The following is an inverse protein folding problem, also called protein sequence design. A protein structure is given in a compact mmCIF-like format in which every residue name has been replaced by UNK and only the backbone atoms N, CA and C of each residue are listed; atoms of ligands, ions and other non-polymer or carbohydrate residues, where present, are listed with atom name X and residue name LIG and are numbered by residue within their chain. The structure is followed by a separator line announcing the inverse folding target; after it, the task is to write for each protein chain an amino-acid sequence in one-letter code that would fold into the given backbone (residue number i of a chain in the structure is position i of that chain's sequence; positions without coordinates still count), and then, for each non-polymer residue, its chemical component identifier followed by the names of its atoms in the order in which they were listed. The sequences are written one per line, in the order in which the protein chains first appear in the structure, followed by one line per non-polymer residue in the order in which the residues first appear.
data_IF_848139914519
#
_entry.id   IF_848139914519
#
_cell.length_a   1.000
_cell.length_b   1.000
_cell.length_c   1.000
_cell.angle_alpha   90.00
_cell.angle_beta   90.00
_cell.angle_gamma   90.00
#
_symmetry.space_group_name_H-M   'P 1'
#
loop_
_entity.id
_entity.type
_entity.pdbx_description
1 polymer ?
#
# COMPACT_ATOMS: atom_id res chain seq x y z
N UNK A 1 -5.78 15.42 -32.22
CA UNK A 1 -5.28 14.58 -30.97
C UNK A 1 -4.13 15.26 -30.97
N UNK A 2 -3.77 16.43 -29.79
CA UNK A 2 -2.81 17.23 -29.38
C UNK A 2 -1.70 16.38 -29.37
N UNK A 3 -0.48 16.92 -30.17
CA UNK A 3 0.57 16.70 -30.40
C UNK A 3 1.76 16.84 -29.28
N UNK A 4 0.71 17.04 -27.74
CA UNK A 4 1.33 17.38 -26.66
C UNK A 4 1.25 16.52 -26.08
N UNK A 5 -0.29 15.89 -25.95
CA UNK A 5 -0.45 14.68 -25.66
C UNK A 5 0.02 13.45 -25.47
N UNK A 6 0.51 13.20 -27.10
CA UNK A 6 1.19 12.00 -27.28
C UNK A 6 2.94 11.94 -27.09
N UNK A 7 3.26 13.35 -27.31
CA UNK A 7 4.52 13.27 -26.43
C UNK A 7 4.84 12.98 -25.33
N UNK A 8 4.06 13.23 -24.43
CA UNK A 8 3.61 13.41 -23.34
C UNK A 8 3.34 11.54 -22.35
N UNK A 9 2.42 11.08 -23.11
CA UNK A 9 2.38 9.48 -23.06
C UNK A 9 3.42 8.77 -23.74
N UNK A 10 4.09 8.90 -24.42
CA UNK A 10 5.42 8.41 -24.88
C UNK A 10 6.71 8.55 -23.85
N UNK A 11 6.45 9.49 -23.30
CA UNK A 11 7.40 9.91 -22.20
C UNK A 11 7.32 8.93 -21.21
N UNK A 12 6.32 8.97 -20.73
CA UNK A 12 5.62 8.02 -19.62
C UNK A 12 5.88 6.67 -20.43
N UNK A 13 5.79 6.43 -21.31
CA UNK A 13 5.07 4.87 -21.93
C UNK A 13 6.99 4.79 -21.66
N UNK A 14 7.93 5.40 -21.92
CA UNK A 14 9.49 5.11 -21.72
C UNK A 14 10.06 4.77 -20.25
N UNK A 15 9.29 5.71 -19.32
CA UNK A 15 9.43 5.47 -18.24
C UNK A 15 9.07 5.10 -17.08
N UNK A 16 7.91 4.47 -17.73
CA UNK A 16 6.98 3.71 -16.86
C UNK A 16 6.63 2.26 -17.24
N UNK A 17 7.10 1.60 -18.39
CA UNK A 17 6.61 0.36 -18.98
C UNK A 17 4.99 0.21 -19.43
N UNK A 18 4.39 -0.55 -20.48
CA UNK A 18 3.28 -0.49 -20.76
C UNK A 18 2.38 -1.17 -19.88
N UNK A 19 2.43 -0.90 -18.62
CA UNK A 19 0.67 -1.04 -17.22
C UNK A 19 0.38 -0.13 -17.36
N UNK A 20 0.90 1.38 -17.91
CA UNK A 20 0.29 2.61 -17.76
C UNK A 20 -0.66 2.79 -19.26
N UNK A 21 -1.07 1.94 -19.97
CA UNK A 21 -2.07 2.66 -21.22
C UNK A 21 -3.74 2.71 -20.73
N UNK A 22 -3.70 1.52 -19.48
CA UNK A 22 -5.10 2.08 -19.26
C UNK A 22 -5.12 2.96 -18.32
N UNK A 23 -4.28 3.75 -17.18
CA UNK A 23 -4.14 4.72 -16.74
C UNK A 23 -4.11 6.37 -17.29
N UNK A 24 -3.27 6.20 -18.03
CA UNK A 24 -3.21 6.70 -19.21
C UNK A 24 -4.67 7.24 -20.04
N UNK A 25 -5.30 6.37 -20.35
CA UNK A 25 -6.19 6.50 -21.20
C UNK A 25 -7.40 7.22 -20.42
N UNK A 26 -7.42 6.39 -19.18
CA UNK A 26 -8.16 7.25 -17.79
C UNK A 26 -7.80 8.69 -17.63
N UNK A 27 -6.70 8.84 -17.43
CA UNK A 27 -6.60 10.20 -17.40
C UNK A 27 -6.41 11.44 -18.59
N UNK A 28 -6.65 10.71 -19.59
CA UNK A 28 -7.13 11.75 -20.97
C UNK A 28 -8.50 12.84 -20.42
N UNK A 29 -9.41 12.15 -19.90
CA UNK A 29 -10.23 13.47 -19.20
C UNK A 29 -10.25 13.79 -18.15
N UNK A 30 -9.38 13.75 -17.37
CA UNK A 30 -9.07 14.87 -16.09
C UNK A 30 -8.08 15.57 -15.92
N UNK A 31 -6.74 15.16 -16.58
CA UNK A 31 -5.20 15.87 -16.51
C UNK A 31 -5.50 16.60 -17.52
N UNK A 32 -5.13 18.13 -17.29
CA UNK A 32 -4.08 19.11 -18.51
C UNK A 32 -2.96 18.91 -18.73
N UNK A 33 -2.50 17.78 -19.79
CA UNK A 33 -0.87 17.31 -19.53
C UNK A 33 0.48 18.80 -19.67
N UNK A 34 -0.42 20.00 -19.95
CA UNK A 34 0.41 20.94 -19.67
C UNK A 34 0.83 21.42 -19.07
N UNK A 35 -0.25 21.10 -17.50
CA UNK A 35 -0.23 22.07 -16.08
C UNK A 35 0.48 20.56 -14.82
N UNK A 36 0.23 19.72 -14.88
CA UNK A 36 1.03 18.30 -13.99
C UNK A 36 1.96 17.44 -14.60
N UNK A 37 3.22 17.98 -13.80
CA UNK A 37 4.41 17.13 -14.83
C UNK A 37 3.93 16.05 -13.07
N UNK A 38 3.71 14.31 -13.86
CA UNK A 38 4.36 13.63 -12.62
C UNK A 38 4.75 13.12 -11.38
N UNK A 39 5.16 13.23 -10.62
CA UNK A 39 6.56 13.12 -10.04
C UNK A 39 6.58 11.42 -9.47
N UNK A 40 7.27 10.23 -10.30
CA UNK A 40 7.41 9.01 -9.78
C UNK A 40 7.78 8.95 -9.25
N UNK A 41 8.41 9.70 -8.42
CA UNK A 41 9.14 9.36 -7.01
C UNK A 41 8.62 9.37 -6.03
N UNK A 42 7.34 10.37 -5.89
CA UNK A 42 6.40 10.54 -4.71
C UNK A 42 5.27 9.60 -4.70
N UNK A 43 5.47 8.48 -5.86
CA UNK A 43 4.39 7.83 -6.06
C UNK A 43 4.87 6.24 -6.15
N UNK A 44 4.24 5.63 -5.40
CA UNK A 44 4.90 4.72 -4.61
C UNK A 44 4.26 3.17 -5.84
N UNK A 45 5.20 2.21 -6.27
CA UNK A 45 5.48 1.41 -7.06
C UNK A 45 3.79 0.67 -7.41
N UNK A 46 3.63 0.32 -6.11
CA UNK A 46 2.22 -0.61 -6.07
C UNK A 46 1.23 -0.19 -6.95
N UNK A 47 0.83 1.30 -7.33
CA UNK A 47 0.55 2.36 -7.41
C UNK A 47 0.40 1.90 -9.43
N UNK A 48 1.55 2.57 -10.06
CA UNK A 48 2.12 2.18 -11.80
C UNK A 48 2.14 1.01 -11.99
N UNK A 49 2.82 0.06 -11.28
CA UNK A 49 3.75 -0.86 -11.80
C UNK A 49 3.15 -2.04 -11.42
N UNK A 50 3.00 -2.82 -12.58
CA UNK A 50 2.70 -4.47 -12.87
C UNK A 50 3.72 -5.46 -11.46
N UNK A 51 2.95 -6.41 -11.19
CA UNK A 51 3.57 -7.22 -10.47
C UNK A 51 4.66 -8.53 -11.13
N UNK A 52 5.59 -9.03 -10.90
CA UNK A 52 6.72 -9.92 -11.07
C UNK A 52 5.99 -11.06 -11.21
N UNK A 53 6.00 -11.99 -12.27
CA UNK A 53 5.45 -13.12 -12.41
C UNK A 53 6.45 -14.27 -12.47
N UNK A 54 6.87 -15.18 -11.19
CA UNK A 54 5.81 -15.08 -10.40
C UNK A 54 6.41 -14.32 -9.36
N UNK A 55 5.25 -13.97 -7.91
CA UNK A 55 5.35 -13.13 -7.19
C UNK A 55 5.41 -13.75 -5.80
N UNK A 56 5.89 -13.62 -4.76
CA UNK A 56 5.78 -13.75 -3.11
C UNK A 56 5.36 -12.49 -2.57
N UNK A 57 4.54 -12.60 -1.31
CA UNK A 57 4.58 -11.08 -0.99
C UNK A 57 3.98 -11.47 0.52
N UNK A 58 4.03 -10.40 1.35
CA UNK A 58 3.20 -10.19 2.47
C UNK A 58 2.59 -8.60 2.58
N UNK A 59 1.55 -8.97 3.33
CA UNK A 59 1.10 -7.87 4.03
C UNK A 59 0.92 -7.90 5.55
N UNK A 60 1.75 -7.00 6.22
CA UNK A 60 1.90 -6.58 7.43
C UNK A 60 1.23 -5.59 7.77
N UNK A 61 -0.19 -6.07 8.93
CA UNK A 61 -1.00 -5.19 9.76
C UNK A 61 -0.17 -4.73 10.95
N UNK A 62 -0.39 -2.96 11.06
CA UNK A 62 0.28 -2.95 12.63
C UNK A 62 -0.84 -1.85 13.45
N UNK A 63 -1.10 -1.52 14.19
CA UNK A 63 -1.26 -0.62 15.37
C UNK A 63 -0.57 -0.29 16.22
N UNK A 64 -0.51 1.29 15.86
CA UNK A 64 0.30 2.48 16.67
C UNK A 64 -0.09 2.45 18.39
N UNK A 65 0.73 1.84 19.06
CA UNK A 65 -0.18 2.67 20.45
C UNK A 65 0.81 3.68 21.04
N UNK A 66 2.05 3.90 20.54
CA UNK A 66 2.89 5.05 20.34
C UNK A 66 3.38 5.83 19.69
N UNK A 67 2.62 7.00 19.36
CA UNK A 67 3.13 8.38 18.16
C UNK A 67 4.43 8.27 18.06
N UNK A 68 5.19 8.53 18.91
CA UNK A 68 6.73 8.83 18.95
C UNK A 68 7.59 7.18 18.10
N UNK A 69 7.22 6.40 18.95
CA UNK A 69 7.82 4.76 18.11
C UNK A 69 7.37 4.71 16.83
N UNK A 70 5.59 5.34 16.62
CA UNK A 70 5.39 4.94 15.08
C UNK A 70 6.15 5.69 14.04
N UNK A 71 6.54 6.71 14.62
CA UNK A 71 6.91 7.89 13.72
C UNK A 71 8.28 7.44 13.54
N UNK A 72 9.23 7.13 14.41
CA UNK A 72 10.64 6.57 14.39
C UNK A 72 11.02 5.11 13.00
N UNK A 73 10.05 4.10 13.44
CA UNK A 73 9.23 3.12 12.43
C UNK A 73 9.00 3.49 11.20
N UNK A 74 8.22 4.47 10.76
CA UNK A 74 8.48 5.41 9.54
C UNK A 74 9.41 5.93 8.84
N UNK A 75 10.21 6.54 10.29
CA UNK A 75 11.03 7.22 10.03
C UNK A 75 12.58 6.24 8.59
N UNK A 76 12.62 5.02 9.60
CA UNK A 76 13.23 3.71 9.71
C UNK A 76 13.50 3.05 8.36
N UNK A 77 11.90 2.69 8.16
CA UNK A 77 11.29 2.57 7.05
C UNK A 77 11.39 2.91 5.13
N UNK A 78 11.33 4.25 5.47
CA UNK A 78 10.96 5.23 4.52
C UNK A 78 11.76 5.60 3.19
N UNK A 79 13.17 5.19 3.57
CA UNK A 79 14.42 4.63 2.36
C UNK A 79 13.85 3.97 1.67
N UNK A 80 13.36 2.42 2.60
CA UNK A 80 13.46 0.92 1.30
C UNK A 80 11.80 1.30 0.66
N UNK A 81 10.91 2.22 0.96
CA UNK A 81 9.78 2.46 0.15
C UNK A 81 10.09 2.77 -1.32
N UNK A 82 9.43 1.85 -1.86
CA UNK A 82 9.81 1.74 -3.35
C UNK A 82 8.98 2.68 -4.28
N UNK A 83 9.66 3.49 -4.88
CA UNK A 83 8.79 4.35 -5.86
C UNK A 83 8.80 4.24 -7.25
N UNK A 84 7.71 4.51 -7.84
CA UNK A 84 7.89 3.94 -9.28
C UNK A 84 8.89 4.69 -10.05
N UNK A 85 9.14 5.54 -10.20
CA UNK A 85 11.08 5.47 -10.78
C UNK A 85 11.88 4.90 -10.61
N UNK A 86 12.20 3.99 -9.14
CA UNK A 86 13.54 3.39 -8.78
C UNK A 86 12.69 2.01 -9.16
N UNK A 87 11.63 2.06 -9.38
CA UNK A 87 11.44 0.32 -9.58
C UNK A 87 12.08 -0.05 -11.30
N UNK A 88 12.43 -1.22 -11.26
CA UNK A 88 13.05 -2.10 -12.36
C UNK A 88 12.73 -3.22 -11.95
N UNK A 89 12.55 -3.67 -12.99
CA UNK A 89 12.00 -5.66 -13.22
C UNK A 89 13.49 -6.51 -12.45
N UNK A 90 14.59 -6.01 -12.18
CA UNK A 90 15.66 -6.72 -11.07
C UNK A 90 15.80 -6.61 -10.44
N UNK A 91 14.76 -5.75 -9.44
CA UNK A 91 15.01 -4.98 -8.49
C UNK A 91 14.39 -6.42 -7.34
N UNK A 92 15.25 -6.22 -6.27
CA UNK A 92 15.02 -7.31 -5.04
C UNK A 92 13.80 -7.65 -4.55
N UNK A 93 12.96 -6.88 -3.96
CA UNK A 93 11.56 -6.31 -3.65
C UNK A 93 11.50 -5.44 -3.59
N UNK A 94 10.10 -4.78 -3.43
CA UNK A 94 9.17 -3.61 -3.24
C UNK A 94 8.45 -3.93 -2.23
N UNK A 95 8.61 -2.47 -1.11
CA UNK A 95 8.39 -2.47 0.01
C UNK A 95 6.91 -0.57 -0.30
N UNK A 96 5.61 -1.27 -0.08
CA UNK A 96 4.89 -0.21 0.20
C UNK A 96 4.14 0.49 1.06
N UNK A 97 4.05 1.18 1.78
CA UNK A 97 3.18 1.58 3.30
C UNK A 97 2.08 2.26 3.12
N UNK A 98 0.95 1.95 3.40
CA UNK A 98 -0.68 2.33 3.16
C UNK A 98 -0.76 2.52 5.02
N UNK A 99 -1.67 3.69 5.00
CA UNK A 99 -2.06 4.36 6.53
C UNK A 99 -3.52 4.36 5.80
N UNK A 100 -4.01 4.22 7.40
CA UNK A 100 -5.68 4.39 7.77
C UNK A 100 -5.78 5.87 8.04
N UNK A 101 -7.05 6.30 8.09
CA UNK A 101 -7.76 7.86 8.77
C UNK A 101 -6.64 7.63 10.20
N UNK A 102 -7.49 6.53 11.00
CA UNK A 102 -6.92 6.18 12.66
C UNK A 102 -5.78 6.14 12.60
N UNK A 103 -5.10 5.69 11.41
CA UNK A 103 -3.24 5.51 11.43
C UNK A 103 -2.68 6.80 11.67
N UNK A 104 -3.23 7.79 10.73
CA UNK A 104 -2.58 9.05 10.64
C UNK A 104 -3.07 9.94 12.43
N UNK A 105 -3.97 9.64 12.81
CA UNK A 105 -4.36 10.35 13.91
C UNK A 105 -3.16 9.65 15.13
N UNK A 106 -3.48 8.53 15.19
CA UNK A 106 -2.56 7.86 16.08
C UNK A 106 -0.88 8.18 16.07
N UNK A 107 -0.66 8.37 14.67
CA UNK A 107 0.81 8.68 14.65
C UNK A 107 0.99 10.38 14.65
N UNK A 108 -0.11 11.13 15.21
CA UNK A 108 -0.04 12.98 15.51
C UNK A 108 -0.52 13.51 14.36
N UNK A 109 -0.99 13.27 13.05
CA UNK A 109 -0.78 14.39 12.31
C UNK A 109 -2.03 15.24 13.00
N UNK A 110 -1.46 16.41 12.60
CA UNK A 110 -2.48 17.93 12.80
C UNK A 110 -3.41 17.97 12.31
N UNK A 111 -4.60 17.93 13.51
CA UNK A 111 -5.82 18.23 13.09
C UNK A 111 -6.49 19.20 12.18
N UNK A 112 -5.77 19.76 11.74
CA UNK A 112 -6.04 21.01 10.39
C UNK A 112 -5.92 19.84 9.01
N UNK A 113 -4.73 19.17 9.10
CA UNK A 113 -4.33 18.07 7.79
C UNK A 113 -5.24 17.41 7.69
N UNK A 114 -5.85 16.14 8.51
CA UNK A 114 -6.73 15.03 8.84
C UNK A 114 -8.03 15.78 8.32
N UNK A 115 -9.13 17.53 9.12
CA UNK A 115 -9.72 17.79 8.69
C UNK A 115 -10.01 17.83 6.83
N UNK A 116 -9.01 17.72 6.07
CA UNK A 116 -8.49 18.03 4.66
C UNK A 116 -8.81 17.20 3.83
N UNK A 117 -8.94 15.68 4.71
CA UNK A 117 -9.23 14.53 3.77
C UNK A 117 -10.90 14.66 3.95
N UNK A 118 -10.92 13.55 2.73
CA UNK A 118 -12.50 13.48 2.07
C UNK A 118 -13.63 12.77 3.19
N UNK A 119 -14.57 12.69 3.07
CA UNK A 119 -14.98 11.87 4.18
C UNK A 119 -15.21 10.19 4.24
N UNK A 120 -14.97 10.01 3.03
CA UNK A 120 -15.02 8.72 2.59
C UNK A 120 -13.79 7.98 3.10
N UNK A 121 -12.73 8.80 3.26
CA UNK A 121 -11.04 8.07 3.72
C UNK A 121 -11.56 8.12 5.23
N UNK A 122 -12.11 9.07 5.76
CA UNK A 122 -12.33 9.34 7.18
C UNK A 122 -12.92 8.61 7.44
N UNK A 123 -14.33 7.99 7.27
CA UNK A 123 -15.07 6.92 7.55
C UNK A 123 -14.77 5.54 7.43
N UNK A 124 -13.92 5.39 6.09
CA UNK A 124 -13.03 4.17 6.28
C UNK A 124 -13.98 3.16 5.38
N UNK A 125 -13.66 2.19 5.18
CA UNK A 125 -14.76 0.73 4.36
C UNK A 125 -15.82 0.33 5.55
N UNK A 126 -15.78 0.31 6.24
CA UNK A 126 -16.48 -0.58 7.69
C UNK A 126 -18.01 0.56 7.80
N UNK A 127 -17.80 1.76 7.92
CA UNK A 127 -18.88 2.96 8.25
C UNK A 127 -19.35 2.59 7.07
N UNK A 128 -18.74 2.77 6.38
CA UNK A 128 -19.28 2.54 4.91
C UNK A 128 -20.19 1.74 4.02
N UNK A 129 -20.24 0.60 5.00
CA UNK A 129 -21.28 -0.69 4.71
C UNK A 129 -22.30 -0.68 3.79
N UNK A 130 -23.23 0.03 4.27
CA UNK A 130 -24.43 0.00 3.58
C UNK A 130 -24.52 0.72 1.98
N UNK A 131 -23.62 2.04 2.02
CA UNK A 131 -23.15 2.58 0.69
C UNK A 131 -22.72 1.61 -0.01
N UNK A 132 -21.32 0.63 0.11
CA UNK A 132 -21.11 -0.45 -0.05
C UNK A 132 -21.73 -1.69 -0.78
N UNK A 133 -22.90 -1.30 0.00
CA UNK A 133 -23.92 -2.77 -0.40
C UNK A 133 -23.04 -3.83 0.37
N UNK A 134 -22.30 -4.05 1.56
CA UNK A 134 -21.48 -5.03 2.50
C UNK A 134 -22.72 -5.29 3.13
N UNK A 135 -24.06 -6.44 2.86
CA UNK A 135 -24.90 -7.19 3.53
C UNK A 135 -24.53 -8.51 4.24
N UNK A 136 -24.95 -8.60 5.00
CA UNK A 136 -25.76 -10.08 5.43
C UNK A 136 -23.74 -10.31 5.39
N UNK A 137 -23.40 -11.88 4.86
CA UNK A 137 -21.75 -12.30 4.82
C UNK A 137 -21.03 -11.55 4.47
N UNK A 138 -20.90 -10.59 4.11
CA UNK A 138 -20.22 -9.63 3.47
C UNK A 138 -19.95 -8.17 4.55
N UNK A 139 -21.03 -7.89 5.38
CA UNK A 139 -21.32 -7.31 6.43
C UNK A 139 -19.67 -7.20 7.09
N UNK A 140 -19.12 -5.93 7.69
CA UNK A 140 -17.97 -5.80 8.45
C UNK A 140 -17.76 -6.85 9.72
N UNK A 141 -18.96 -7.14 10.30
CA UNK A 141 -18.53 -8.02 11.74
C UNK A 141 -18.35 -8.81 11.44
N UNK A 142 -18.05 -9.63 9.90
CA UNK A 142 -17.98 -10.90 9.43
C UNK A 142 -16.72 -10.50 8.62
N UNK A 143 -16.09 -9.47 8.63
CA UNK A 143 -14.49 -9.55 8.00
C UNK A 143 -13.53 -10.21 8.81
N UNK A 144 -12.60 -11.02 8.22
CA UNK A 144 -11.33 -11.22 9.05
C UNK A 144 -10.61 -9.96 9.84
N UNK A 145 -10.43 -10.31 10.92
CA UNK A 145 -9.20 -9.67 11.48
C UNK A 145 -7.92 -9.19 11.00
N UNK A 146 -7.41 -8.14 11.08
CA UNK A 146 -7.83 -7.00 11.32
C UNK A 146 -8.95 -5.81 10.85
N UNK A 147 -9.47 -6.67 9.82
CA UNK A 147 -10.66 -5.40 9.29
C UNK A 147 -11.79 -5.49 9.93
N UNK A 148 -12.70 -4.22 9.46
CA UNK A 148 -13.71 -4.56 9.23
C UNK A 148 -14.21 -3.71 11.15
N UNK A 149 -15.70 -3.68 11.48
CA UNK A 149 -15.77 -2.80 12.78
C UNK A 149 -14.74 -3.37 14.01
N UNK A 150 -14.05 -4.19 13.65
CA UNK A 150 -12.75 -4.51 14.93
C UNK A 150 -11.83 -4.35 14.67
N UNK A 151 -11.51 -3.55 13.70
CA UNK A 151 -10.42 -3.30 13.19
C UNK A 151 -9.72 -2.20 13.47
N UNK A 152 -8.45 -2.40 14.12
CA UNK A 152 -7.40 -1.22 14.46
C UNK A 152 -6.54 -1.17 13.65
N UNK A 153 -6.08 -1.35 12.27
CA UNK A 153 -5.25 -1.27 11.81
C UNK A 153 -4.97 0.19 11.32
N UNK A 154 -4.08 0.74 11.85
CA UNK A 154 -3.39 1.86 11.65
C UNK A 154 -2.18 2.32 10.22
N UNK A 155 -1.61 1.45 10.17
CA UNK A 155 -0.25 1.20 9.11
C UNK A 155 -0.41 -0.55 8.67
N UNK A 156 -0.68 -0.21 7.52
CA UNK A 156 0.05 -2.03 6.18
C UNK A 156 1.35 -1.47 5.66
N UNK A 157 1.88 -2.30 5.93
CA UNK A 157 3.30 -2.75 4.80
C UNK A 157 3.31 -3.84 4.02
N UNK A 158 3.05 -3.73 2.62
CA UNK A 158 3.02 -4.53 1.25
C UNK A 158 4.58 -5.02 0.86
N UNK A 159 4.99 -6.20 1.00
CA UNK A 159 6.09 -6.37 0.14
C UNK A 159 6.11 -6.92 -0.46
N UNK A 160 6.55 -7.13 -2.11
CA UNK A 160 6.48 -8.06 -3.24
C UNK A 160 8.01 -8.43 -3.69
N UNK A 161 7.60 -9.46 -4.56
CA UNK A 161 8.99 -9.73 -4.76
C UNK A 161 8.77 -10.78 -5.74
N UNK A 162 9.90 -11.31 -6.78
CA UNK A 162 10.17 -12.00 -7.73
C UNK A 162 10.47 -13.64 -7.40
N UNK A 163 10.52 -13.65 -6.16
CA UNK A 163 11.61 -14.73 -5.65
C UNK A 163 11.40 -15.05 -4.14
N UNK A 164 11.19 -16.12 -4.15
CA UNK A 164 10.81 -16.80 -2.38
C UNK A 164 12.25 -16.02 -1.46
N UNK A 165 13.46 -15.97 -1.97
CA UNK A 165 14.77 -15.69 -0.96
C UNK A 165 14.76 -13.93 -1.04
N UNK A 166 14.45 -13.36 -2.12
CA UNK A 166 14.04 -12.02 -1.93
C UNK A 166 12.79 -11.52 -1.27
N UNK A 167 11.56 -12.08 -1.22
CA UNK A 167 10.57 -11.88 -0.19
C UNK A 167 10.97 -12.21 1.08
N UNK A 168 11.74 -13.56 1.46
CA UNK A 168 12.25 -13.63 2.91
C UNK A 168 13.26 -12.80 3.33
N UNK A 169 14.49 -12.23 2.18
CA UNK A 169 14.98 -10.85 3.17
C UNK A 169 14.28 -10.09 3.72
N UNK A 170 13.42 -9.18 2.85
CA UNK A 170 12.70 -8.13 2.45
C UNK A 170 12.28 -8.24 4.00
N UNK A 171 11.16 -8.94 4.22
CA UNK A 171 10.05 -9.48 5.29
C UNK A 171 11.16 -9.44 6.68
N UNK A 172 12.31 -10.10 6.69
CA UNK A 172 12.60 -10.38 7.75
C UNK A 172 13.34 -8.69 8.12
N UNK A 173 13.94 -7.96 7.20
CA UNK A 173 14.32 -6.80 7.46
C UNK A 173 13.28 -5.73 7.77
N UNK A 174 12.04 -5.93 7.61
CA UNK A 174 10.94 -4.92 8.00
C UNK A 174 10.07 -6.00 9.56
N UNK A 175 10.13 -7.37 9.34
CA UNK A 175 10.57 -7.63 11.21
C UNK A 175 11.46 -7.00 12.32
N UNK A 176 12.74 -7.04 11.84
CA UNK A 176 13.94 -6.14 12.53
C UNK A 176 13.46 -5.46 12.43
N UNK A 177 13.12 -4.50 12.27
CA UNK A 177 12.87 -2.70 11.95
C UNK A 177 11.84 -2.69 13.00
N UNK A 178 10.54 -3.57 13.25
CA UNK A 178 9.23 -3.70 13.57
C UNK A 178 10.25 -3.40 15.43
N UNK A 179 10.73 -4.80 15.67
CA UNK A 179 11.23 -5.84 16.53
C UNK A 179 11.43 -4.96 17.68
N UNK A 180 12.28 -3.79 17.97
CA UNK A 180 12.73 -2.63 18.87
C UNK A 180 11.39 -2.47 19.59
N UNK A 181 10.22 -2.32 18.94
CA UNK A 181 9.13 -1.55 19.36
C UNK A 181 7.75 -2.68 19.71
N UNK A 182 7.78 -3.68 19.51
CA UNK A 182 6.87 -5.15 19.96
C UNK A 182 7.32 -5.47 21.77
N UNK A 183 6.35 -5.77 22.13
CA UNK A 183 6.23 -6.54 23.63
C UNK A 183 6.08 -7.81 23.15
N UNK A 184 6.87 -8.93 23.45
CA UNK A 184 6.75 -10.03 22.74
C UNK A 184 5.96 -10.93 23.93
N UNK A 185 5.77 -10.58 25.89
CA UNK A 185 5.34 -10.87 26.42
C UNK A 185 3.61 -10.93 26.33
N UNK A 186 3.68 -9.29 26.15
CA UNK A 186 2.42 -9.06 26.04
C UNK A 186 2.06 -7.70 24.75
N UNK A 187 1.77 -8.52 23.61
CA UNK A 187 1.58 -7.74 21.98
C UNK A 187 0.91 -6.43 22.42
N UNK A 188 -0.44 -6.13 22.96
CA UNK A 188 -1.01 -5.31 22.88
C UNK A 188 -0.20 -4.05 23.84
N UNK A 189 0.56 -4.39 24.32
CA UNK A 189 1.21 -3.52 25.41
C UNK A 189 2.60 -3.11 24.81
N UNK A 190 2.95 -3.68 23.72
CA UNK A 190 4.17 -2.39 23.02
C UNK A 190 4.11 -1.49 22.49
N UNK A 191 4.62 -0.88 22.21
CA UNK A 191 4.69 0.48 21.50
C UNK A 191 4.05 0.63 20.27
N UNK A 192 4.31 -0.45 19.58
CA UNK A 192 3.61 -0.93 18.17
C UNK A 192 2.93 -2.43 18.26
N UNK A 193 1.50 -2.94 17.70
CA UNK A 193 1.29 -4.15 17.17
C UNK A 193 1.58 -4.72 16.19
N UNK A 194 1.82 -5.76 16.13
CA UNK A 194 1.67 -6.59 14.97
C UNK A 194 0.07 -6.85 14.89
N UNK A 195 -1.07 -7.09 14.27
CA UNK A 195 -2.22 -7.55 14.21
C UNK A 195 -2.15 -8.83 13.32
N UNK A 196 -1.36 -8.30 11.98
CA UNK A 196 -1.58 -9.28 10.76
C UNK A 196 -0.66 -9.42 10.41
N UNK A 197 -0.02 -10.77 9.87
CA UNK A 197 1.56 -10.91 8.67
C UNK A 197 0.30 -11.90 7.92
N UNK A 198 -0.12 -11.97 6.86
CA UNK A 198 -0.22 -12.69 5.59
C UNK A 198 0.56 -12.49 4.39
N UNK A 199 0.59 -13.83 4.31
CA UNK A 199 1.49 -13.83 2.99
C UNK A 199 0.68 -14.19 2.00
N UNK A 200 0.95 -14.18 0.73
CA UNK A 200 0.27 -14.05 -0.52
C UNK A 200 1.29 -14.35 -1.96
N UNK A 201 0.91 -14.66 -2.90
CA UNK A 201 1.86 -15.22 -3.84
C UNK A 201 1.13 -16.24 -5.11
N UNK A 202 1.57 -16.08 -6.27
CA UNK A 202 1.27 -16.96 -7.25
C UNK A 202 2.78 -17.37 -7.71
N UNK A 203 2.26 -18.46 -8.11
CA UNK A 203 3.65 -19.53 -9.11
C UNK A 203 3.19 -19.28 -10.18
N UNK A 204 4.45 -19.67 -11.07
CA UNK A 204 3.91 -19.43 -12.66
C UNK A 204 3.24 -19.90 -12.72
N UNK A 205 2.27 -18.91 -14.23
CA UNK A 205 1.33 -19.24 -15.19
C UNK A 205 0.08 -19.69 -14.33
N UNK A 206 -0.40 -19.19 -13.08
CA UNK A 206 -1.45 -19.61 -12.29
C UNK A 206 -2.51 -18.62 -12.73
N UNK A 207 -3.67 -18.55 -13.42
CA UNK A 207 -4.95 -17.96 -13.75
C UNK A 207 -5.13 -17.43 -11.90
N UNK A 208 -5.64 -16.21 -11.80
CA UNK A 208 -6.29 -15.97 -10.41
C UNK A 208 -7.65 -16.70 -10.77
N UNK A 209 -8.32 -17.13 -8.97
CA UNK A 209 -9.28 -17.57 -8.92
C UNK A 209 -10.80 -17.88 -10.13
N UNK A 210 -10.68 -16.48 -10.91
CA UNK A 210 -11.59 -16.01 -11.38
C UNK A 210 -11.66 -16.33 -13.27
N UNK A 211 -9.86 -17.01 -13.62
CA UNK A 211 -9.74 -17.10 -14.85
C UNK A 211 -8.86 -16.46 -15.62
N UNK A 212 -8.92 -14.97 -14.89
CA UNK A 212 -7.69 -13.82 -15.75
C UNK A 212 -6.70 -13.60 -15.76
N UNK A 213 -5.96 -13.63 -16.63
CA UNK A 213 -4.41 -13.54 -16.30
C UNK A 213 -3.80 -12.20 -16.20
#
# INVERSE_FOLDING_TARGET
VDSNVESWLADIKKEVGDGIETLANKARGVFNPNTVTMQLEDIQSIILRDRPTPYYGTIVALKINNAEAGRQLLKTVLPDVTGSKAWHKDMQATLSIVMTYDGLEALGVPRSSLDSFPESFKAGMAKRAEKLRDFDINAPENWAAPFGDKGDMHVGAAIIADSKDKWQIKLKELQDNIQSYINEDNPANGDIEILMEHAFGSDNNVKNVFGYR
#
